data_IF_129521576197
#
_entry.id   IF_129521576197
#
_cell.length_a   1.000
_cell.length_b   1.000
_cell.length_c   1.000
_cell.angle_alpha   90.00
_cell.angle_beta   90.00
_cell.angle_gamma   90.00
#
_symmetry.space_group_name_H-M   'P 1'
#
loop_
_entity.id
_entity.type
_entity.pdbx_description
1 polymer ?
#
# COMPACT_ATOMS: atom_id res chain seq x y z
N UNK A 1 -15.85 -3.56 25.39
CA UNK A 1 -16.27 -2.80 24.25
C UNK A 1 -15.84 -4.20 23.07
N UNK A 2 -17.01 -5.03 22.75
CA UNK A 2 -17.56 -6.10 21.91
C UNK A 2 -16.26 -6.63 20.91
N UNK A 3 -15.31 -7.58 21.76
CA UNK A 3 -14.39 -8.54 20.88
C UNK A 3 -15.34 -9.26 20.15
N UNK A 4 -16.82 -9.18 20.11
CA UNK A 4 -17.78 -10.45 19.22
C UNK A 4 -17.99 -9.83 17.43
N UNK A 5 -17.94 -8.29 17.93
CA UNK A 5 -17.70 -7.86 16.38
C UNK A 5 -16.63 -8.12 15.04
N UNK A 6 -15.24 -8.00 16.18
CA UNK A 6 -13.90 -8.54 15.43
C UNK A 6 -13.79 -9.76 14.35
N UNK A 7 -14.84 -11.08 15.22
CA UNK A 7 -14.84 -12.45 15.03
C UNK A 7 -15.44 -13.09 14.13
N UNK A 8 -16.55 -11.91 13.66
CA UNK A 8 -17.97 -12.43 12.55
C UNK A 8 -17.57 -12.54 11.31
N UNK A 9 -18.35 -13.60 10.82
CA UNK A 9 -17.53 -13.76 9.00
C UNK A 9 -16.99 -15.48 9.80
N UNK A 10 -16.52 -15.67 10.59
CA UNK A 10 -15.55 -17.15 10.81
C UNK A 10 -16.51 -18.28 10.78
N UNK A 11 -16.15 -18.77 10.40
CA UNK A 11 -16.53 -20.60 11.14
C UNK A 11 -16.62 -20.41 12.44
N UNK A 12 -17.32 -21.96 13.75
CA UNK A 12 -17.66 -21.46 14.62
C UNK A 12 -16.26 -22.09 15.60
N UNK A 13 -15.78 -23.27 14.67
CA UNK A 13 -14.50 -24.02 14.83
C UNK A 13 -13.42 -22.79 15.21
N UNK A 14 -13.08 -21.95 13.78
CA UNK A 14 -11.80 -21.40 13.83
C UNK A 14 -12.09 -19.92 15.11
N UNK A 15 -13.73 -19.76 15.09
CA UNK A 15 -13.68 -18.38 16.12
C UNK A 15 -13.72 -18.83 17.69
N UNK A 16 -14.18 -20.05 17.99
CA UNK A 16 -13.42 -20.95 18.80
C UNK A 16 -12.17 -21.09 19.76
N UNK A 17 -11.76 -21.00 18.39
CA UNK A 17 -9.77 -21.16 18.80
C UNK A 17 -9.47 -19.68 18.75
N UNK A 18 -10.00 -18.49 18.14
CA UNK A 18 -9.87 -17.32 18.38
C UNK A 18 -9.73 -16.50 19.40
N UNK A 19 -11.02 -17.37 19.69
CA UNK A 19 -11.55 -16.56 21.54
C UNK A 19 -10.77 -17.49 22.27
N UNK A 20 -10.33 -18.73 22.72
CA UNK A 20 -9.49 -18.95 23.08
C UNK A 20 -8.61 -18.49 23.46
N UNK A 21 -7.69 -18.46 21.99
CA UNK A 21 -6.63 -18.07 21.89
C UNK A 21 -6.15 -16.37 22.18
N UNK A 22 -7.53 -15.51 21.91
CA UNK A 22 -6.69 -14.10 22.16
C UNK A 22 -6.40 -13.61 20.46
N UNK A 23 -6.23 -14.60 19.83
CA UNK A 23 -4.98 -14.27 18.74
C UNK A 23 -5.57 -15.13 17.43
N UNK A 24 -5.65 -14.11 16.16
CA UNK A 24 -5.96 -14.55 15.01
C UNK A 24 -4.59 -14.91 13.97
N UNK A 25 -4.53 -16.36 13.83
CA UNK A 25 -3.46 -16.87 13.38
C UNK A 25 -3.83 -17.21 11.71
N UNK A 26 -3.31 -16.23 10.93
CA UNK A 26 -3.42 -15.66 9.60
C UNK A 26 -2.01 -16.55 8.86
N UNK A 27 -1.73 -17.44 9.64
CA UNK A 27 -0.38 -18.38 9.22
C UNK A 27 -1.11 -19.87 8.59
N UNK A 28 -2.01 -19.96 9.58
CA UNK A 28 -3.16 -21.14 9.62
C UNK A 28 -4.22 -21.01 8.98
N UNK A 29 -4.89 -19.80 8.89
CA UNK A 29 -6.33 -19.20 8.42
C UNK A 29 -6.76 -20.05 6.94
N UNK A 30 -7.87 -20.92 6.87
CA UNK A 30 -8.05 -21.15 5.18
C UNK A 30 -9.50 -20.42 4.90
N UNK A 31 -9.63 -21.05 3.32
CA UNK A 31 -10.86 -20.23 3.10
C UNK A 31 -11.98 -21.07 3.72
N UNK A 32 -12.05 -21.78 4.35
CA UNK A 32 -13.26 -22.27 4.65
C UNK A 32 -13.65 -21.89 5.93
N UNK A 33 -12.29 -21.66 6.59
CA UNK A 33 -12.44 -20.41 7.96
C UNK A 33 -13.27 -19.58 7.69
N UNK A 34 -13.91 -18.49 6.51
CA UNK A 34 -14.38 -17.52 6.33
C UNK A 34 -16.11 -18.16 5.89
N UNK A 35 -17.13 -18.01 6.75
CA UNK A 35 -18.36 -18.24 5.92
C UNK A 35 -18.62 -17.23 5.10
N UNK A 36 -18.74 -15.72 5.83
CA UNK A 36 -19.11 -14.81 4.96
C UNK A 36 -18.50 -14.59 3.61
N UNK A 37 -19.20 -14.69 2.73
CA UNK A 37 -18.74 -14.02 1.10
C UNK A 37 -19.12 -12.88 0.98
N UNK A 38 -18.40 -12.09 -0.08
CA UNK A 38 -19.17 -10.80 -0.38
C UNK A 38 -18.59 -10.98 -2.18
N UNK A 39 -19.98 -11.02 -2.78
CA UNK A 39 -19.34 -10.73 -4.40
C UNK A 39 -18.81 -9.43 -4.58
N UNK A 40 -17.75 -9.53 -5.56
CA UNK A 40 -16.69 -8.49 -6.04
C UNK A 40 -17.69 -7.11 -7.11
N UNK A 41 -18.89 -7.53 -7.14
CA UNK A 41 -19.83 -6.31 -7.32
C UNK A 41 -20.67 -5.33 -6.46
N UNK A 42 -20.75 -6.04 -5.48
CA UNK A 42 -21.57 -5.90 -4.69
C UNK A 42 -20.38 -5.28 -3.07
N UNK A 43 -19.17 -4.92 -3.50
CA UNK A 43 -17.83 -4.77 -2.27
C UNK A 43 -17.86 -3.40 -2.14
N UNK A 44 -18.88 -3.11 -1.03
CA UNK A 44 -18.87 -1.70 -0.61
C UNK A 44 -17.71 -1.87 1.01
N UNK A 45 -16.61 -1.29 0.81
CA UNK A 45 -15.86 -1.31 2.36
C UNK A 45 -15.54 -0.35 2.57
N UNK A 46 -15.53 -0.07 3.93
CA UNK A 46 -15.17 1.04 4.92
C UNK A 46 -13.57 0.75 5.26
N UNK A 47 -12.71 1.34 4.25
CA UNK A 47 -11.39 1.32 4.27
C UNK A 47 -10.62 1.98 5.60
N UNK A 48 -11.63 2.60 6.48
CA UNK A 48 -10.70 3.05 7.22
C UNK A 48 -10.61 1.82 8.59
N UNK A 49 -11.57 1.19 8.50
CA UNK A 49 -11.87 -0.01 9.74
C UNK A 49 -11.25 -1.43 8.75
N UNK A 50 -10.50 -1.33 8.09
CA UNK A 50 -9.31 -2.56 7.27
C UNK A 50 -8.42 -2.73 8.20
N UNK A 51 -8.10 -4.05 8.85
CA UNK A 51 -7.18 -4.48 9.60
C UNK A 51 -5.80 -5.05 9.16
N UNK A 52 -6.72 -6.25 8.17
CA UNK A 52 -5.70 -7.32 6.97
C UNK A 52 -6.63 -7.43 6.11
N UNK A 53 -5.68 -7.69 4.72
CA UNK A 53 -6.50 -8.17 3.29
C UNK A 53 -5.32 -9.26 3.23
N UNK A 54 -5.72 -10.27 3.47
CA UNK A 54 -4.96 -11.85 3.43
C UNK A 54 -5.35 -11.97 1.91
N UNK A 55 -4.40 -12.17 0.90
CA UNK A 55 -4.62 -13.18 -0.30
C UNK A 55 -4.11 -15.02 0.40
N UNK A 56 -5.15 -15.66 -0.16
CA UNK A 56 -5.22 -17.23 -0.37
C UNK A 56 -4.76 -17.72 -1.02
N UNK A 57 -3.89 -18.57 -1.06
CA UNK A 57 -3.47 -19.78 -2.18
C UNK A 57 -4.34 -21.11 -2.08
N UNK A 58 -5.11 -21.12 -3.23
CA UNK A 58 -5.87 -22.81 -2.99
C UNK A 58 -4.42 -23.66 -4.13
N UNK A 59 -4.62 -24.64 -4.01
CA UNK A 59 -4.09 -25.40 -5.26
C UNK A 59 -4.70 -25.93 -6.17
N UNK A 60 -5.79 -25.41 -6.72
CA UNK A 60 -6.69 -25.34 -7.91
C UNK A 60 -7.46 -24.62 -7.78
N UNK A 61 -8.04 -23.43 -8.98
CA UNK A 61 -8.39 -22.23 -8.78
C UNK A 61 -9.50 -21.98 -7.73
N UNK A 62 -9.53 -21.17 -7.23
CA UNK A 62 -9.95 -21.14 -5.56
C UNK A 62 -11.04 -19.96 -6.16
N UNK A 63 -12.17 -20.65 -5.18
CA UNK A 63 -13.19 -19.80 -6.07
C UNK A 63 -13.43 -17.94 -5.19
N UNK A 64 -12.41 -18.21 -4.22
CA UNK A 64 -12.09 -16.89 -3.28
C UNK A 64 -10.77 -16.48 -3.07
N UNK A 65 -10.06 -15.52 -3.94
CA UNK A 65 -8.77 -15.16 -3.44
C UNK A 65 -8.22 -14.64 -2.27
N UNK A 66 -9.08 -13.92 -1.59
CA UNK A 66 -8.86 -12.23 -0.77
C UNK A 66 -9.95 -13.10 0.57
N UNK A 67 -9.45 -12.77 1.40
CA UNK A 67 -10.23 -12.50 2.93
C UNK A 67 -9.58 -11.15 3.31
N UNK A 68 -10.70 -10.46 3.18
CA UNK A 68 -10.86 -9.08 4.54
C UNK A 68 -11.00 -9.10 5.97
N UNK A 69 -10.34 -8.68 6.97
CA UNK A 69 -10.54 -8.40 8.11
C UNK A 69 -11.02 -7.22 8.23
N UNK A 70 -11.94 -6.46 8.66
CA UNK A 70 -12.41 -5.13 9.21
C UNK A 70 -12.37 -5.22 10.41
N UNK A 71 -12.56 -4.02 11.77
CA UNK A 71 -12.83 -3.70 12.90
C UNK A 71 -14.63 -3.70 13.01
N UNK A 72 -15.16 -3.53 11.97
CA UNK A 72 -16.66 -3.34 11.37
C UNK A 72 -17.77 -4.28 11.53
N UNK A 73 -17.13 -4.99 10.30
CA UNK A 73 -17.85 -5.99 9.90
C UNK A 73 -17.16 -7.37 9.78
N UNK A 74 -16.15 -7.63 10.57
CA UNK A 74 -15.25 -8.92 11.03
C UNK A 74 -14.54 -9.13 9.50
N UNK A 75 -14.75 -10.27 9.27
CA UNK A 75 -14.53 -11.22 8.42
C UNK A 75 -15.37 -11.21 7.14
N UNK A 76 -14.55 -11.52 5.76
CA UNK A 76 -15.42 -12.25 4.40
C UNK A 76 -14.45 -12.48 3.58
N UNK A 77 -14.44 -13.12 2.69
CA UNK A 77 -14.06 -13.57 1.96
C UNK A 77 -14.34 -13.16 0.38
N UNK A 78 -13.65 -12.81 -0.78
CA UNK A 78 -14.22 -12.21 -1.93
C UNK A 78 -12.97 -12.60 -3.07
N UNK A 79 -13.66 -12.82 -4.05
CA UNK A 79 -13.17 -12.94 -5.42
C UNK A 79 -12.54 -12.01 -6.12
N UNK A 80 -12.37 -10.37 -5.47
CA UNK A 80 -11.39 -9.51 -6.09
C UNK A 80 -10.05 -9.83 -5.39
N UNK A 81 -8.55 -9.51 -6.00
CA UNK A 81 -7.65 -9.96 -4.97
C UNK A 81 -7.33 -8.32 -4.91
N UNK A 82 -6.11 -8.83 -3.83
CA UNK A 82 -5.97 -7.65 -2.76
C UNK A 82 -5.42 -6.34 -3.53
N UNK A 83 -4.84 -6.71 -4.75
CA UNK A 83 -4.31 -5.24 -5.19
C UNK A 83 -5.40 -4.53 -6.28
N UNK A 84 -6.41 -5.66 -6.42
CA UNK A 84 -7.75 -4.74 -7.79
C UNK A 84 -8.78 -4.07 -6.44
N UNK A 85 -8.57 -4.68 -4.69
CA UNK A 85 -9.19 -4.01 -4.19
C UNK A 85 -8.33 -2.69 -3.81
N UNK A 86 -7.14 -2.35 -3.64
CA UNK A 86 -6.36 -1.04 -3.22
C UNK A 86 -6.51 -0.54 -4.91
N UNK A 87 -6.29 -0.78 -6.10
CA UNK A 87 -6.71 -0.12 -6.74
C UNK A 87 -8.14 0.93 -7.30
N UNK A 88 -9.22 -0.31 -6.63
CA UNK A 88 -10.29 1.23 -6.55
C UNK A 88 -10.81 1.63 -5.35
N UNK A 89 -9.62 1.72 -4.49
CA UNK A 89 -9.62 2.37 -3.13
C UNK A 89 -8.99 3.83 -4.03
N UNK A 90 -7.32 3.31 -5.32
CA UNK A 90 -6.64 4.39 -5.42
C UNK A 90 -7.67 5.63 -6.71
N UNK A 91 -8.42 4.46 -7.27
CA UNK A 91 -9.13 5.02 -8.25
C UNK A 91 -10.64 6.63 -7.52
N UNK A 92 -11.07 5.77 -6.33
CA UNK A 92 -12.34 6.28 -5.34
C UNK A 92 -11.42 7.77 -5.35
N UNK A 93 -10.18 7.86 -4.94
CA UNK A 93 -9.46 8.88 -4.02
C UNK A 93 -8.72 9.59 -4.99
N UNK A 94 -8.77 9.25 -6.54
CA UNK A 94 -7.87 10.02 -7.46
C UNK A 94 -6.47 10.39 -7.62
N UNK A 95 -5.71 8.86 -7.31
CA UNK A 95 -4.00 8.74 -6.40
C UNK A 95 -3.94 7.56 -7.58
N UNK A 96 -2.78 7.99 -7.84
CA UNK A 96 -2.06 6.68 -8.81
C UNK A 96 -0.88 5.90 -7.79
N UNK A 97 -1.18 4.74 -8.13
CA UNK A 97 0.46 4.54 -8.02
C UNK A 97 1.45 4.78 -8.20
N UNK A 98 1.45 5.81 -9.52
CA UNK A 98 2.84 6.19 -9.74
C UNK A 98 3.03 7.17 -8.78
N UNK A 99 1.83 8.29 -8.19
CA UNK A 99 2.07 9.16 -6.81
C UNK A 99 3.16 8.36 -6.01
N UNK A 100 2.27 7.18 -5.48
CA UNK A 100 3.00 6.96 -3.92
C UNK A 100 4.39 6.22 -4.36
N UNK A 101 4.60 5.58 -5.56
CA UNK A 101 5.91 5.56 -5.98
C UNK A 101 7.04 6.38 -6.32
N UNK A 102 6.19 7.89 -6.10
CA UNK A 102 7.12 8.82 -6.27
C UNK A 102 7.22 9.67 -4.88
N UNK A 103 6.73 9.14 -3.60
CA UNK A 103 6.94 9.63 -2.92
C UNK A 103 8.08 8.69 -2.17
N UNK A 104 7.75 7.12 -2.38
CA UNK A 104 8.47 6.64 -2.13
C UNK A 104 10.32 6.67 -2.39
N UNK A 105 10.32 6.95 -3.97
CA UNK A 105 11.90 7.21 -4.35
C UNK A 105 12.29 8.89 -4.20
N UNK A 106 12.12 9.59 -3.53
CA UNK A 106 12.18 10.82 -3.14
C UNK A 106 12.48 10.55 -1.84
N UNK A 107 11.86 9.98 -0.96
CA UNK A 107 12.66 9.32 0.45
C UNK A 107 13.65 8.38 -0.02
N UNK A 108 13.95 8.30 -0.82
CA UNK A 108 14.87 6.76 -1.23
C UNK A 108 14.61 5.54 -0.65
N UNK A 109 13.59 5.18 -0.08
CA UNK A 109 12.97 4.54 0.57
C UNK A 109 13.12 2.82 0.03
N UNK A 110 13.90 1.88 0.08
CA UNK A 110 13.60 0.83 0.05
C UNK A 110 12.83 -0.71 0.20
N UNK A 111 12.33 -1.33 -0.29
CA UNK A 111 11.45 -2.31 -0.43
C UNK A 111 10.11 -2.07 -1.16
N UNK A 112 9.23 -2.81 -0.59
CA UNK A 112 7.72 -2.58 -1.64
C UNK A 112 6.81 -1.43 -1.00
N UNK A 113 6.14 -0.61 -2.26
CA UNK A 113 5.73 0.34 -2.38
C UNK A 113 4.58 0.56 -1.21
N UNK A 114 4.48 0.63 0.10
CA UNK A 114 3.22 1.13 0.86
C UNK A 114 2.28 1.44 -0.26
N UNK A 115 1.33 1.50 0.17
CA UNK A 115 -0.47 2.13 0.02
C UNK A 115 -0.93 3.01 1.16
N UNK A 116 -0.53 4.55 0.91
CA UNK A 116 -0.80 5.60 1.94
C UNK A 116 -1.78 6.82 1.30
N UNK A 117 -2.77 6.76 2.00
CA UNK A 117 -3.50 7.55 1.21
C UNK A 117 -4.12 8.58 2.54
N UNK A 118 -4.16 9.89 3.25
CA UNK A 118 -4.35 10.24 4.14
C UNK A 118 -4.09 9.45 5.44
N UNK A 119 -5.36 8.81 6.74
CA UNK A 119 -4.81 8.13 7.96
C UNK A 119 -4.60 6.79 7.34
N UNK A 120 -4.57 6.30 6.49
CA UNK A 120 -4.98 4.79 5.64
C UNK A 120 -3.68 4.85 5.29
N UNK A 121 -2.78 3.70 5.85
CA UNK A 121 -1.97 3.15 5.60
C UNK A 121 -2.08 1.73 5.15
N UNK A 122 -1.90 1.38 3.97
CA UNK A 122 -1.54 -0.39 3.54
C UNK A 122 -0.42 -0.93 3.33
N UNK A 123 0.27 -1.65 4.22
CA UNK A 123 1.51 -2.34 4.52
C UNK A 123 1.43 -3.69 3.94
N UNK A 124 2.34 -3.97 2.55
CA UNK A 124 2.77 -4.92 2.44
C UNK A 124 3.71 -6.28 3.35
N UNK A 125 2.99 -7.00 3.89
CA UNK A 125 3.66 -8.05 4.41
C UNK A 125 4.64 -9.68 3.31
N UNK A 126 5.22 -9.84 4.38
CA UNK A 126 6.21 -10.30 3.27
C UNK A 126 6.09 -11.56 2.78
N UNK A 127 6.74 -12.61 1.69
CA UNK A 127 6.67 -12.43 0.46
C UNK A 127 6.08 -13.28 -0.21
N UNK A 128 5.39 -13.66 -1.08
CA UNK A 128 4.68 -14.54 -2.52
C UNK A 128 5.66 -15.42 -2.87
N UNK A 129 5.70 -16.57 -3.32
CA UNK A 129 6.51 -17.19 -4.35
C UNK A 129 6.28 -16.87 -5.66
N UNK A 130 5.91 -15.72 -5.81
CA UNK A 130 5.48 -15.10 -7.58
C UNK A 130 5.00 -13.92 -7.38
N UNK A 131 5.57 -13.04 -8.69
CA UNK A 131 4.70 -12.45 -8.70
C UNK A 131 3.27 -11.76 -8.26
N UNK A 132 2.82 -10.64 -7.75
CA UNK A 132 1.47 -10.13 -7.54
C UNK A 132 0.61 -10.93 -6.34
N UNK A 133 1.28 -11.76 -5.26
CA UNK A 133 0.78 -11.95 -4.02
C UNK A 133 0.90 -11.54 -2.72
N UNK A 134 0.59 -10.36 -2.76
CA UNK A 134 0.73 -9.62 -1.63
C UNK A 134 -0.32 -9.52 -0.95
N UNK A 135 -0.29 -9.90 0.91
CA UNK A 135 -1.41 -9.34 1.42
C UNK A 135 -0.65 -8.21 2.17
N UNK A 136 -1.68 -7.57 2.68
CA UNK A 136 -1.39 -6.22 3.26
C UNK A 136 -2.22 -6.07 4.62
N UNK A 137 -1.18 -5.45 5.77
CA UNK A 137 -1.66 -4.70 6.98
C UNK A 137 -2.53 -3.24 6.96
N UNK A 138 -3.08 -2.60 7.90
CA UNK A 138 -3.52 -2.12 8.27
C UNK A 138 -2.42 -1.23 9.36
N UNK A 139 -1.44 -0.51 8.69
CA UNK A 139 -0.62 0.16 9.73
C UNK A 139 -1.32 1.25 10.92
N UNK A 140 -2.32 1.73 10.13
CA UNK A 140 -2.46 2.24 11.83
C UNK A 140 -2.73 1.67 12.32
N UNK A 141 -3.30 0.37 12.71
CA UNK A 141 -3.79 -0.68 13.67
C UNK A 141 -2.88 -1.31 14.36
N UNK A 142 -1.63 -0.87 13.80
CA UNK A 142 -0.50 -1.84 14.10
C UNK A 142 0.04 -1.06 15.62
N UNK A 143 0.17 -1.72 16.56
CA UNK A 143 0.45 -0.96 17.88
C UNK A 143 1.99 -1.46 18.28
N UNK A 144 2.10 -2.62 18.42
CA UNK A 144 3.41 -3.40 18.81
C UNK A 144 3.93 -4.64 17.70
N UNK A 145 4.92 -4.74 17.08
CA UNK A 145 5.26 -6.00 16.76
C UNK A 145 6.35 -7.14 17.18
N UNK A 146 6.26 -8.27 17.60
CA UNK A 146 7.15 -9.06 18.52
C UNK A 146 7.45 -10.53 17.59
N UNK A 147 8.30 -10.39 17.57
CA UNK A 147 9.39 -11.62 17.18
C UNK A 147 8.31 -13.11 18.05
N UNK A 148 8.27 -13.90 16.63
CA UNK A 148 8.35 -15.28 17.24
C UNK A 148 9.13 -16.37 16.89
N UNK A 149 9.25 -17.44 17.04
CA UNK A 149 10.08 -18.74 16.81
C UNK A 149 9.48 -19.26 15.38
N UNK A 150 10.58 -19.31 14.66
CA UNK A 150 10.22 -19.55 13.06
C UNK A 150 9.86 -20.95 13.23
N UNK A 151 9.37 -21.11 12.20
CA UNK A 151 8.45 -22.46 11.67
C UNK A 151 8.71 -22.51 10.89
N UNK A 152 9.55 -23.97 10.56
CA UNK A 152 9.99 -25.00 8.97
C UNK A 152 10.99 -23.19 8.24
N UNK A 153 11.91 -22.96 9.25
CA UNK A 153 12.53 -21.91 9.01
C UNK A 153 12.24 -20.45 8.38
N UNK A 154 10.73 -20.36 8.73
CA UNK A 154 10.05 -18.88 8.10
C UNK A 154 9.52 -18.02 9.36
N UNK A 155 9.79 -16.88 9.24
CA UNK A 155 9.95 -15.98 10.03
C UNK A 155 8.78 -15.60 10.69
N UNK A 156 8.19 -15.62 11.77
CA UNK A 156 6.36 -14.82 11.84
C UNK A 156 6.68 -13.65 12.92
N UNK A 157 5.70 -13.25 13.00
CA UNK A 157 5.78 -12.18 13.97
C UNK A 157 4.05 -12.19 14.53
N UNK A 158 3.76 -12.06 15.77
CA UNK A 158 2.73 -11.71 16.63
C UNK A 158 2.74 -9.94 16.61
N UNK A 159 1.65 -9.54 16.31
CA UNK A 159 0.97 -8.05 15.92
C UNK A 159 -0.08 -7.91 17.11
N UNK A 160 0.14 -6.44 17.96
CA UNK A 160 -0.38 -6.36 18.97
C UNK A 160 -1.34 -4.87 18.30
N UNK A 161 -2.64 -5.00 17.91
CA UNK A 161 -3.60 -4.53 17.25
C UNK A 161 -4.34 -3.01 18.15
N UNK A 162 -4.62 -2.19 17.83
CA UNK A 162 -5.34 -1.39 18.07
C UNK A 162 -6.69 -1.11 18.91
N UNK A 163 -7.37 -2.72 18.57
CA UNK A 163 -9.03 -3.84 19.07
C UNK A 163 -8.26 -4.22 20.07
N UNK A 164 -7.21 -4.45 20.51
CA UNK A 164 -7.03 -5.25 21.33
C UNK A 164 -6.61 -6.31 21.25
N UNK A 165 -6.73 -7.25 19.86
CA UNK A 165 -6.32 -8.62 19.73
C UNK A 165 -4.94 -8.43 19.14
N UNK A 166 -4.31 -9.77 18.98
CA UNK A 166 -3.23 -10.10 18.62
C UNK A 166 -3.74 -10.64 17.25
N UNK A 167 -2.25 -10.54 16.32
CA UNK A 167 -2.39 -11.30 15.05
C UNK A 167 -1.10 -11.53 14.66
N UNK A 168 -0.92 -13.48 14.20
CA UNK A 168 0.06 -13.61 13.78
C UNK A 168 0.30 -13.51 12.22
N UNK A 169 1.16 -13.22 11.47
CA UNK A 169 1.53 -13.61 9.85
C UNK A 169 2.87 -14.15 9.76
N UNK A 170 3.36 -14.11 8.52
CA UNK A 170 4.72 -14.92 7.70
C UNK A 170 5.35 -13.55 7.67
N UNK A 171 6.10 -12.92 8.50
CA UNK A 171 7.12 -11.83 8.32
C UNK A 171 8.13 -11.95 9.08
N UNK A 172 9.03 -10.91 9.04
CA UNK A 172 9.64 -10.86 9.98
C UNK A 172 10.25 -9.23 10.47
N UNK A 173 10.18 -9.37 12.12
CA UNK A 173 9.87 -8.20 12.84
C UNK A 173 10.98 -6.74 12.17
N UNK A 174 12.13 -6.96 12.07
CA UNK A 174 12.75 -5.96 11.26
C UNK A 174 12.26 -5.44 9.67
N UNK A 175 11.66 -6.09 9.03
CA UNK A 175 11.05 -5.94 7.80
C UNK A 175 9.75 -4.97 8.20
N UNK A 176 8.72 -5.68 8.67
CA UNK A 176 7.48 -4.88 9.22
C UNK A 176 7.79 -3.70 9.87
N UNK A 177 9.04 -3.60 10.70
CA UNK A 177 8.75 -2.66 11.73
C UNK A 177 9.41 -1.57 10.31
N UNK A 178 10.72 -1.91 9.72
CA UNK A 178 11.39 -0.76 8.41
C UNK A 178 10.11 -0.51 7.58
N UNK A 179 9.22 -1.32 7.21
CA UNK A 179 8.01 -1.27 6.33
C UNK A 179 6.44 0.33 6.95
N UNK A 180 6.84 -0.48 8.29
CA UNK A 180 5.61 0.93 8.77
C UNK A 180 6.40 2.45 8.99
N UNK A 181 7.64 2.42 9.57
CA UNK A 181 8.17 3.80 9.47
C UNK A 181 8.43 4.44 7.95
N UNK A 182 8.97 3.86 6.91
CA UNK A 182 8.48 4.18 5.83
C UNK A 182 7.10 4.62 5.23
N UNK A 183 6.40 3.94 5.55
CA UNK A 183 4.83 4.31 5.12
C UNK A 183 4.68 5.60 6.43
N UNK A 184 4.94 5.79 7.42
CA UNK A 184 4.60 6.91 8.20
C UNK A 184 5.51 8.23 7.68
N UNK A 185 6.76 7.82 6.89
CA UNK A 185 7.39 9.16 6.41
C UNK A 185 6.85 9.04 4.88
N UNK A 186 6.42 8.31 4.36
CA UNK A 186 5.33 8.72 3.46
C UNK A 186 4.47 9.22 3.60
N UNK A 187 3.42 9.25 4.21
CA UNK A 187 2.44 9.78 5.41
C UNK A 187 2.76 11.47 5.39
N UNK A 188 3.99 11.56 6.42
CA UNK A 188 4.43 12.84 6.39
C UNK A 188 4.22 13.78 5.25
N UNK A 189 5.17 13.12 4.24
CA UNK A 189 5.36 13.72 2.76
C UNK A 189 3.98 14.11 2.03
N UNK A 190 3.14 13.34 2.08
CA UNK A 190 1.81 13.35 1.75
C UNK A 190 1.10 14.38 2.22
N UNK A 191 1.55 14.72 3.48
CA UNK A 191 0.31 15.80 4.59
C UNK A 191 1.02 17.12 3.92
N UNK A 192 2.38 16.81 3.74
CA UNK A 192 2.79 18.30 3.93
C UNK A 192 2.71 18.42 2.16
N UNK A 193 2.85 18.16 1.04
CA UNK A 193 2.25 18.08 -0.26
C UNK A 193 0.92 18.69 -0.27
N UNK A 194 -0.24 17.87 0.77
CA UNK A 194 -1.57 18.81 0.67
C UNK A 194 -1.85 19.68 0.92
N UNK A 195 -0.73 19.69 2.63
CA UNK A 195 -1.12 21.60 3.47
C UNK A 195 -0.05 23.17 2.57
N UNK A 196 0.84 22.39 1.43
CA UNK A 196 0.96 23.04 0.75
C UNK A 196 -0.15 23.68 -0.12
N UNK A 197 -0.68 22.65 -0.98
CA UNK A 197 -1.87 22.61 -2.50
C UNK A 197 -2.88 23.26 -1.19
N UNK A 198 -3.37 23.06 0.22
CA UNK A 198 -4.20 23.77 0.64
C UNK A 198 -3.45 25.14 0.87
N UNK A 199 -2.70 25.56 0.84
CA UNK A 199 -2.13 27.27 1.19
C UNK A 199 -1.50 27.80 0.06
N UNK A 200 -1.36 26.96 -1.32
CA UNK A 200 -1.59 27.79 -2.56
C UNK A 200 -2.64 28.62 -2.47
N UNK A 201 -3.96 28.70 -2.20
CA UNK A 201 -4.55 29.17 -1.66
C UNK A 201 -4.57 30.19 -0.22
N UNK A 202 -3.82 30.35 0.26
CA UNK A 202 -3.10 31.09 0.88
C UNK A 202 -1.73 31.26 1.35
N UNK A 203 -1.99 32.72 1.93
CA UNK A 203 0.31 33.21 1.53
C UNK A 203 0.77 32.72 2.58
N UNK A 204 0.90 31.87 3.40
CA UNK A 204 2.24 31.30 4.55
C UNK A 204 2.36 30.35 4.45
N UNK A 205 3.40 29.44 3.55
CA UNK A 205 3.84 28.28 4.58
C UNK A 205 5.71 28.38 4.23
N UNK A 206 6.15 27.95 5.61
CA UNK A 206 7.17 27.40 6.06
C UNK A 206 8.12 26.84 4.50
N UNK A 207 9.07 27.77 4.42
CA UNK A 207 9.82 27.70 3.03
C UNK A 207 10.16 25.90 2.94
N UNK A 208 10.90 25.31 4.45
CA UNK A 208 11.65 24.11 3.79
C UNK A 208 10.45 22.92 3.30
N UNK A 209 8.99 22.96 3.65
CA UNK A 209 7.99 22.04 3.14
C UNK A 209 7.95 22.69 1.32
N UNK A 210 7.70 23.88 0.89
CA UNK A 210 7.95 24.02 -0.08
C UNK A 210 8.71 23.19 -1.16
N UNK A 211 9.88 23.93 -0.55
CA UNK A 211 11.39 23.15 -1.31
C UNK A 211 11.15 21.58 -1.33
N UNK A 212 11.00 20.77 -0.77
CA UNK A 212 10.62 19.27 -0.43
C UNK A 212 9.65 18.93 -1.44
N UNK A 213 8.61 19.80 -1.32
CA UNK A 213 7.09 19.61 -2.43
C UNK A 213 8.17 19.81 -4.08
N UNK A 214 8.26 21.26 -4.41
CA UNK A 214 8.84 21.81 -5.51
C UNK A 214 9.82 20.58 -5.95
N UNK A 215 10.58 20.08 -5.49
CA UNK A 215 11.88 18.75 -5.76
C UNK A 215 11.00 17.53 -5.98
N UNK A 216 9.70 17.37 -4.95
CA UNK A 216 9.46 16.15 -5.56
C UNK A 216 8.69 16.44 -6.47
N UNK A 217 7.74 17.38 -7.04
CA UNK A 217 6.90 17.56 -8.35
C UNK A 217 8.05 17.70 -9.66
N UNK A 218 9.31 17.92 -9.37
CA UNK A 218 10.72 17.89 -9.96
C UNK A 218 10.96 16.84 -10.73
N UNK A 219 11.05 15.65 -9.19
CA UNK A 219 11.62 14.78 -9.92
C UNK A 219 10.50 13.39 -10.16
N UNK A 220 9.13 14.13 -10.24
CA UNK A 220 8.03 13.45 -10.84
C UNK A 220 7.78 13.67 -12.19
N UNK A 221 8.19 15.35 -12.50
CA UNK A 221 8.11 15.07 -14.18
C UNK A 221 9.32 14.40 -14.95
N UNK A 222 10.51 14.57 -14.18
CA UNK A 222 11.59 14.04 -15.27
C UNK A 222 11.36 12.69 -14.85
N UNK A 223 10.96 11.80 -13.94
CA UNK A 223 10.71 10.14 -14.47
C UNK A 223 9.51 10.26 -15.15
N UNK A 224 8.11 10.91 -15.36
CA UNK A 224 7.05 10.36 -16.58
C UNK A 224 8.15 10.87 -17.35
N UNK A 225 8.57 12.11 -17.73
CA UNK A 225 9.15 12.08 -19.44
C UNK A 225 10.16 10.75 -19.63
N UNK A 226 11.03 10.47 -18.24
CA UNK A 226 11.83 9.07 -18.71
C UNK A 226 10.57 8.02 -19.61
N UNK A 227 9.25 7.70 -18.67
CA UNK A 227 8.71 7.07 -19.11
C UNK A 227 8.06 6.98 -20.28
N UNK A 228 7.56 8.31 -20.78
CA UNK A 228 6.94 8.36 -22.43
C UNK A 228 8.15 8.15 -23.34
N UNK A 229 9.19 9.10 -23.32
CA UNK A 229 10.10 8.62 -24.04
C UNK A 229 10.66 7.42 -24.27
N UNK A 230 10.96 6.45 -23.02
CA UNK A 230 10.82 5.27 -23.00
C UNK A 230 10.02 4.63 -24.30
N UNK A 231 8.85 4.89 -23.65
CA UNK A 231 7.42 3.98 -24.34
C UNK A 231 7.53 4.67 -25.82
N UNK A 232 7.89 5.93 -26.39
CA UNK A 232 8.05 6.39 -27.39
C UNK A 232 8.86 5.64 -28.18
N UNK A 233 10.18 4.93 -27.79
CA UNK A 233 11.37 4.33 -28.05
C UNK A 233 12.81 5.21 -28.55
N UNK A 234 12.87 6.32 -27.03
CA UNK A 234 13.79 6.54 -27.04
C UNK A 234 15.02 6.12 -26.11
N UNK A 235 14.65 5.37 -25.84
CA UNK A 235 15.85 4.75 -24.67
C UNK A 235 16.67 4.77 -24.85
N UNK A 236 17.58 4.66 -25.68
CA UNK A 236 19.00 4.14 -26.37
C UNK A 236 19.59 5.70 -26.63
N UNK A 237 18.75 6.65 -26.73
CA UNK A 237 19.51 8.49 -27.24
C UNK A 237 19.32 9.06 -26.16
N UNK A 238 18.61 8.96 -25.20
CA UNK A 238 18.05 10.33 -24.26
C UNK A 238 19.20 9.86 -22.93
N UNK A 239 20.07 10.29 -22.50
CA UNK A 239 20.44 11.01 -21.31
C UNK A 239 19.53 11.86 -19.50
N UNK A 240 20.07 11.01 -18.86
CA UNK A 240 19.33 11.81 -18.05
C UNK A 240 19.32 13.14 -17.98
N UNK A 241 20.98 14.10 -18.16
CA UNK A 241 20.63 15.41 -18.37
C UNK A 241 19.72 15.53 -19.64
N UNK A 242 19.62 15.11 -20.67
CA UNK A 242 18.59 15.63 -21.47
C UNK A 242 17.03 15.51 -20.91
N UNK A 243 16.42 14.60 -20.19
CA UNK A 243 15.44 14.48 -19.71
C UNK A 243 15.39 15.29 -18.98
N UNK A 244 15.97 16.08 -17.84
CA UNK A 244 16.21 17.46 -16.88
C UNK A 244 15.91 18.78 -18.31
N UNK A 245 17.04 19.02 -19.25
CA UNK A 245 16.25 19.64 -19.78
C UNK A 245 15.33 19.69 -20.93
N UNK A 246 14.85 19.00 -21.35
CA UNK A 246 13.45 19.08 -22.10
C UNK A 246 12.58 19.16 -20.77
N UNK A 247 12.27 18.90 -19.39
CA UNK A 247 11.47 19.16 -18.12
C UNK A 247 11.20 20.71 -18.31
N UNK A 248 12.49 21.11 -18.12
CA UNK A 248 12.80 22.54 -17.92
C UNK A 248 11.66 23.42 -18.86
N UNK A 249 12.54 23.20 -20.47
CA UNK A 249 12.17 23.75 -21.53
C UNK A 249 10.22 23.87 -21.68
N UNK A 250 10.03 22.70 -21.34
CA UNK A 250 8.66 22.31 -21.31
C UNK A 250 7.91 23.70 -20.30
N UNK A 251 8.51 23.39 -19.16
CA UNK A 251 8.03 24.60 -18.00
C UNK A 251 8.26 25.42 -17.88
N UNK A 252 8.89 26.11 -19.10
CA UNK A 252 9.06 27.87 -19.57
C UNK A 252 8.14 27.63 -20.76
N UNK A 253 7.71 27.05 -21.07
CA UNK A 253 6.57 27.04 -22.33
C UNK A 253 7.15 26.69 -23.66
N UNK A 254 8.73 26.10 -23.85
CA UNK A 254 9.40 26.13 -24.86
C UNK A 254 9.24 24.99 -25.39
N UNK A 255 8.75 24.78 -26.63
CA UNK A 255 8.04 23.88 -27.50
C UNK A 255 9.60 23.07 -28.46
N UNK A 256 10.89 23.56 -28.60
CA UNK A 256 11.89 23.57 -29.17
C UNK A 256 12.35 21.99 -29.32
N UNK A 257 12.40 21.69 -28.14
CA UNK A 257 12.75 20.31 -28.17
C UNK A 257 12.01 19.53 -28.08
N UNK A 258 10.28 19.12 -28.16
CA UNK A 258 9.55 18.20 -28.77
C UNK A 258 9.87 18.03 -30.25
N UNK A 259 10.71 18.78 -30.85
CA UNK A 259 11.19 18.29 -32.00
C UNK A 259 12.37 17.06 -31.86
N UNK A 260 12.44 16.45 -31.40
CA UNK A 260 13.68 15.20 -30.63
C UNK A 260 14.23 14.47 -32.37
N UNK A 261 13.60 14.86 -33.43
CA UNK A 261 13.51 14.11 -34.49
C UNK A 261 14.13 15.05 -35.84
N UNK A 262 13.96 16.28 -35.76
CA UNK A 262 14.31 17.10 -36.39
C UNK A 262 15.42 17.09 -36.34
N UNK A 263 16.42 16.91 -37.18
CA UNK A 263 17.90 17.00 -37.67
C UNK A 263 18.83 16.31 -36.90
N UNK A 264 18.99 15.40 -36.62
CA UNK A 264 19.97 14.98 -36.34
C UNK A 264 21.33 14.27 -37.54
#
# INVERSE_FOLDING_TARGET
>A
MKAWLSTRGLSAKYREQVESAGCVDFTKIRQEDVKRVVPGKSLDIDWTEVIFIKNIRGPKRSSFDTIVWSRTEGFYRTKVRPRMLLNRLAEDNGISWFDMTMFYRYLHLTGRVPFVIGPLMFIPTEVPKSRNHTSWIGGQFVRHINEVAKTNGKPKVRIDLANHMEMVIWDSEPRLRKSLTDAQAVLRLEQAEQAVRARTNSVNASNDWLDAVSELYQLSKEIFAKEVLHKAGFDKEIKGADIKRIVREIDRGNNDSLHLNDER
#
